data_IF_958519634439
#
_entry.id   IF_958519634439
#
_cell.length_a   1.000
_cell.length_b   1.000
_cell.length_c   1.000
_cell.angle_alpha   90.00
_cell.angle_beta   90.00
_cell.angle_gamma   90.00
#
_symmetry.space_group_name_H-M   'P 1'
#
loop_
_entity.id
_entity.type
_entity.pdbx_description
1 polymer ?
#
# COMPACT_ATOMS: atom_id res chain seq x y z
N UNK A 1 -8.00 46.94 6.76
CA UNK A 1 -6.67 46.25 6.23
C UNK A 1 -6.68 44.48 6.77
N UNK A 2 -7.41 43.12 6.65
CA UNK A 2 -7.48 42.34 7.18
C UNK A 2 -6.41 41.30 6.85
N UNK A 3 -5.24 41.36 7.62
CA UNK A 3 -4.43 40.35 8.07
C UNK A 3 -4.39 39.05 7.61
N UNK A 4 -4.98 38.55 6.71
CA UNK A 4 -5.04 36.73 6.74
C UNK A 4 -3.70 36.28 6.62
N UNK A 5 -3.35 35.77 7.76
CA UNK A 5 -2.22 35.20 8.77
C UNK A 5 -3.21 33.34 8.08
N UNK A 6 -2.27 33.43 7.26
CA UNK A 6 -2.42 32.08 6.38
C UNK A 6 -1.36 31.17 7.21
N UNK A 7 -2.10 29.99 8.31
CA UNK A 7 -1.11 29.46 9.22
C UNK A 7 -0.87 28.21 7.95
N UNK A 8 0.48 28.31 6.98
CA UNK A 8 0.58 27.35 6.23
C UNK A 8 1.01 25.86 7.22
N UNK A 9 0.21 25.10 7.60
CA UNK A 9 1.02 24.10 8.34
C UNK A 9 2.71 23.49 7.65
N UNK A 10 3.84 23.51 8.56
CA UNK A 10 4.98 22.97 7.88
C UNK A 10 5.37 21.87 9.00
N UNK A 11 6.54 20.64 8.12
CA UNK A 11 6.77 20.09 9.39
C UNK A 11 7.82 20.16 10.44
N UNK A 12 7.84 20.30 11.85
CA UNK A 12 8.60 20.22 12.51
C UNK A 12 9.96 20.54 12.27
N UNK A 13 10.29 19.52 12.01
CA UNK A 13 12.25 19.62 11.91
C UNK A 13 13.11 20.48 10.12
N UNK A 14 11.65 19.70 9.52
CA UNK A 14 12.57 20.34 8.05
C UNK A 14 11.96 21.77 7.64
N UNK A 15 11.04 22.18 8.21
CA UNK A 15 10.04 23.31 7.70
C UNK A 15 9.92 23.62 6.34
N UNK A 16 9.03 22.34 6.11
CA UNK A 16 9.01 22.25 4.44
C UNK A 16 7.33 22.35 4.57
N UNK A 17 7.09 22.42 3.51
CA UNK A 17 4.99 22.93 3.06
C UNK A 17 4.72 21.84 1.87
N UNK A 18 5.86 21.23 1.19
CA UNK A 18 5.05 20.20 0.11
C UNK A 18 6.13 18.57 0.55
N UNK A 19 5.97 17.78 -0.15
CA UNK A 19 6.72 16.11 -0.36
C UNK A 19 8.06 16.45 -0.77
N UNK A 20 7.83 17.42 -1.82
CA UNK A 20 9.22 17.54 -2.51
C UNK A 20 9.89 18.27 -1.31
N UNK A 21 9.80 19.28 -0.44
CA UNK A 21 10.79 20.15 -0.08
C UNK A 21 11.10 19.19 0.89
N UNK A 22 10.41 18.49 1.56
CA UNK A 22 10.62 17.27 2.78
C UNK A 22 11.28 16.33 2.02
N UNK A 23 11.51 15.68 0.60
CA UNK A 23 12.45 14.79 0.40
C UNK A 23 13.64 16.00 0.31
N UNK A 24 14.00 16.83 -0.52
CA UNK A 24 15.04 17.64 -0.82
C UNK A 24 16.03 17.59 0.65
N UNK A 25 15.12 18.17 1.66
CA UNK A 25 15.99 17.93 2.88
C UNK A 25 16.37 16.76 3.10
N UNK A 26 15.37 15.59 3.58
CA UNK A 26 15.85 14.67 4.27
C UNK A 26 17.50 13.47 3.06
N UNK A 27 17.13 14.26 2.14
CA UNK A 27 18.51 14.15 1.03
C UNK A 27 19.70 14.14 0.95
N UNK A 28 19.66 15.51 1.86
CA UNK A 28 21.00 15.78 2.31
C UNK A 28 21.60 16.14 4.05
N UNK A 29 20.51 15.66 4.86
CA UNK A 29 20.08 15.72 6.11
C UNK A 29 19.97 14.48 6.75
N UNK A 30 21.02 14.12 7.91
CA UNK A 30 21.00 12.15 8.39
C UNK A 30 19.61 12.76 10.15
N UNK A 31 18.65 11.78 9.80
CA UNK A 31 17.71 11.62 10.90
C UNK A 31 18.61 11.85 11.72
N UNK A 32 19.73 10.93 12.36
CA UNK A 32 20.63 11.10 13.80
C UNK A 32 21.10 12.48 14.16
N UNK A 33 21.28 13.55 13.02
CA UNK A 33 21.42 14.87 13.51
C UNK A 33 20.42 15.36 15.06
N UNK A 34 19.04 14.68 14.48
CA UNK A 34 18.43 15.58 14.91
C UNK A 34 17.24 14.46 16.32
N UNK A 35 18.35 13.76 17.05
CA UNK A 35 18.10 12.79 18.53
C UNK A 35 18.00 13.84 19.16
N UNK A 36 18.09 15.01 19.42
CA UNK A 36 17.82 15.69 20.51
C UNK A 36 15.81 16.30 20.75
N UNK A 37 15.63 15.82 19.04
CA UNK A 37 14.28 16.59 18.68
C UNK A 37 13.37 15.47 18.17
N UNK A 38 13.65 14.13 18.51
CA UNK A 38 13.08 12.91 17.78
C UNK A 38 12.99 12.10 19.68
N UNK A 39 11.63 10.89 19.52
CA UNK A 39 12.00 10.15 20.23
C UNK A 39 11.46 8.81 20.10
N UNK A 40 11.66 7.90 20.68
CA UNK A 40 11.51 6.75 20.31
C UNK A 40 10.09 6.28 20.24
N UNK A 41 9.82 5.37 19.28
CA UNK A 41 8.24 5.20 19.09
C UNK A 41 7.71 3.92 18.66
N UNK A 42 7.45 3.03 19.24
CA UNK A 42 6.90 1.97 18.70
C UNK A 42 5.54 1.58 17.80
N UNK A 43 5.83 1.12 17.30
CA UNK A 43 4.48 0.77 15.82
C UNK A 43 5.26 -0.52 15.33
N UNK A 44 3.66 -1.57 15.20
CA UNK A 44 3.23 -2.42 14.73
C UNK A 44 3.35 -2.48 13.01
N UNK A 45 4.69 -3.27 12.39
CA UNK A 45 4.67 -3.56 11.37
C UNK A 45 3.71 -4.73 10.85
N UNK A 46 2.70 -4.53 10.84
CA UNK A 46 1.43 -5.64 9.48
C UNK A 46 2.59 -6.18 7.96
N UNK A 47 3.14 -6.61 8.46
CA UNK A 47 3.89 -7.29 7.16
C UNK A 47 3.83 -8.89 6.70
N UNK A 48 2.80 -8.99 6.84
CA UNK A 48 2.62 -10.65 6.22
C UNK A 48 2.87 -10.96 4.95
N UNK A 49 3.86 -12.25 5.01
CA UNK A 49 4.56 -12.86 3.90
C UNK A 49 3.18 -12.91 3.01
N UNK A 50 2.77 -12.56 2.12
CA UNK A 50 1.99 -13.13 1.29
C UNK A 50 2.31 -14.09 -0.65
N UNK A 51 1.69 -15.28 -0.41
CA UNK A 51 2.46 -16.08 -1.44
C UNK A 51 1.17 -14.96 -2.67
N UNK A 52 2.19 -14.80 -3.47
CA UNK A 52 1.71 -14.20 -5.10
C UNK A 52 1.83 -15.62 -6.17
N UNK A 53 0.69 -15.45 -6.67
CA UNK A 53 0.42 -15.76 -8.54
C UNK A 53 0.64 -15.16 -9.43
N UNK A 54 1.74 -14.92 -10.43
CA UNK A 54 1.40 -14.06 -11.14
C UNK A 54 0.72 -14.97 -12.42
N UNK A 55 -0.90 -14.09 -12.88
CA UNK A 55 -1.27 -14.18 -13.87
C UNK A 55 -1.19 -13.96 -15.25
N UNK A 56 -1.20 -14.12 -16.42
CA UNK A 56 -1.21 -13.63 -17.62
C UNK A 56 -2.24 -12.82 -17.73
N UNK A 57 -2.04 -11.62 -18.24
CA UNK A 57 -2.29 -10.03 -18.11
C UNK A 57 -3.96 -10.33 -18.89
N UNK A 58 -4.36 -11.37 -20.28
CA UNK A 58 -5.27 -11.72 -20.75
C UNK A 58 -6.25 -12.19 -20.03
N UNK A 59 -5.89 -13.30 -19.10
CA UNK A 59 -6.62 -13.81 -17.71
C UNK A 59 -6.87 -13.33 -17.32
N UNK A 60 -5.86 -12.33 -16.27
CA UNK A 60 -6.46 -11.22 -15.42
C UNK A 60 -7.79 -10.45 -16.19
N UNK A 61 -7.80 -9.80 -17.21
CA UNK A 61 -8.87 -9.07 -17.51
C UNK A 61 -10.11 -9.63 -17.41
N UNK A 62 -10.05 -11.10 -18.34
CA UNK A 62 -11.19 -11.71 -18.09
C UNK A 62 -11.89 -11.86 -16.87
N UNK A 63 -10.87 -12.50 -15.82
CA UNK A 63 -10.94 -12.46 -14.59
C UNK A 63 -11.94 -11.67 -13.64
N UNK A 64 -11.67 -10.45 -14.31
CA UNK A 64 -11.65 -8.75 -13.68
C UNK A 64 -13.24 -8.89 -13.95
N UNK A 65 -13.45 -8.59 -15.54
CA UNK A 65 -14.68 -8.91 -16.33
C UNK A 65 -15.54 -9.61 -15.30
N UNK A 66 -15.46 -10.93 -15.38
CA UNK A 66 -16.11 -11.95 -14.88
C UNK A 66 -16.78 -11.45 -13.26
N UNK A 67 -15.72 -11.23 -12.25
CA UNK A 67 -15.85 -10.52 -10.94
C UNK A 67 -16.33 -9.73 -10.59
N UNK A 68 -16.47 -8.93 -11.35
CA UNK A 68 -17.05 -7.33 -11.73
C UNK A 68 -18.60 -7.80 -11.61
N UNK A 69 -19.16 -8.83 -12.39
CA UNK A 69 -20.43 -9.30 -13.06
C UNK A 69 -20.85 -9.89 -12.23
N UNK A 70 -20.23 -10.93 -11.38
CA UNK A 70 -20.23 -11.38 -10.33
C UNK A 70 -20.67 -10.58 -8.76
N UNK A 71 -20.17 -8.98 -8.67
CA UNK A 71 -20.19 -8.69 -7.71
C UNK A 71 -19.28 -8.86 -6.36
N UNK A 72 -17.86 -9.35 -6.85
CA UNK A 72 -16.76 -10.13 -5.93
C UNK A 72 -15.72 -9.86 -6.26
N UNK A 73 -14.87 -9.96 -5.83
CA UNK A 73 -13.25 -9.41 -5.59
C UNK A 73 -12.66 -10.53 -7.20
N UNK A 74 -11.52 -10.25 -7.58
CA UNK A 74 -11.16 -11.13 -8.70
C UNK A 74 -10.88 -12.54 -7.99
N UNK A 75 -9.64 -11.69 -6.57
CA UNK A 75 -9.18 -12.89 -5.66
C UNK A 75 -9.68 -14.22 -4.95
N UNK A 76 -11.16 -13.23 -5.21
CA UNK A 76 -12.55 -14.01 -4.54
C UNK A 76 -12.70 -15.49 -5.26
N UNK A 77 -12.77 -14.86 -6.54
CA UNK A 77 -13.32 -15.71 -8.08
C UNK A 77 -12.52 -16.83 -8.08
N UNK A 78 -10.86 -16.67 -8.02
CA UNK A 78 -9.88 -16.89 -8.28
C UNK A 78 -9.61 -18.31 -6.95
N UNK A 79 -9.90 -17.94 -5.95
CA UNK A 79 -9.89 -18.82 -4.82
C UNK A 79 -11.26 -19.82 -5.07
N UNK A 80 -12.31 -19.39 -5.54
CA UNK A 80 -13.49 -20.41 -5.71
C UNK A 80 -12.65 -21.82 -6.46
N UNK A 81 -12.56 -20.63 -8.06
CA UNK A 81 -12.33 -21.91 -8.60
C UNK A 81 -11.41 -23.12 -8.13
N UNK A 82 -10.56 -22.09 -7.90
CA UNK A 82 -9.25 -23.15 -7.90
C UNK A 82 -9.41 -24.30 -6.49
N UNK A 83 -10.00 -23.83 -5.30
CA UNK A 83 -11.07 -24.94 -4.78
C UNK A 83 -12.05 -26.09 -5.43
N UNK A 84 -12.87 -25.51 -6.10
CA UNK A 84 -13.38 -26.48 -7.48
C UNK A 84 -12.53 -27.70 -8.27
N UNK A 85 -11.83 -26.91 -8.54
CA UNK A 85 -10.27 -27.66 -9.73
C UNK A 85 -9.52 -28.44 -8.40
N UNK A 86 -8.85 -28.03 -7.51
CA UNK A 86 -8.42 -29.04 -6.67
C UNK A 86 -9.33 -30.01 -5.84
N UNK A 87 -10.46 -30.42 -5.60
CA UNK A 87 -11.51 -31.13 -5.43
C UNK A 87 -11.67 -32.12 -6.54
N UNK A 88 -12.30 -31.60 -8.11
CA UNK A 88 -11.70 -32.99 -9.41
C UNK A 88 -10.57 -33.28 -9.27
N UNK A 89 -9.67 -32.92 -9.20
CA UNK A 89 -8.39 -33.62 -9.33
C UNK A 89 -7.87 -34.91 -7.87
N UNK A 90 -8.54 -34.47 -6.98
CA UNK A 90 -8.33 -35.46 -5.99
C UNK A 90 -9.85 -36.90 -6.15
N UNK A 91 -10.95 -36.61 -6.69
CA UNK A 91 -11.71 -37.58 -7.36
C UNK A 91 -11.38 -38.60 -8.22
N UNK A 92 -10.34 -38.03 -9.02
CA UNK A 92 -9.41 -38.90 -9.95
C UNK A 92 -8.30 -39.15 -9.81
N UNK A 93 -7.61 -39.44 -8.40
CA UNK A 93 -6.40 -39.79 -8.17
C UNK A 93 -7.17 -40.71 -6.60
#
# INVERSE_FOLDING_TARGET
MNENNENIQTTSISNAHTLEEIADFWDTHSLADYEDQTHEVEFDVRANRRRRVMLDPDIYMQLETTSLERGISPETLVNLWLVEQLQKLKEIA
#
